data_IF_581453772374
#
_entry.id   IF_581453772374
#
_cell.length_a   1.000
_cell.length_b   1.000
_cell.length_c   1.000
_cell.angle_alpha   90.00
_cell.angle_beta   90.00
_cell.angle_gamma   90.00
#
_symmetry.space_group_name_H-M   'P 1'
#
loop_
_entity.id
_entity.type
_entity.pdbx_description
1 polymer ?
#
# COMPACT_ATOMS: atom_id res chain seq x y z
N UNK A 1 3.04 3.87 -13.66
CA UNK A 1 2.68 2.44 -14.85
C UNK A 1 1.48 1.91 -14.41
N UNK A 2 1.25 1.62 -15.58
CA UNK A 2 -0.28 0.96 -15.93
C UNK A 2 -0.81 -0.38 -15.35
N UNK A 3 0.25 -1.04 -14.89
CA UNK A 3 0.28 -2.50 -14.16
C UNK A 3 -0.24 -2.33 -12.92
N UNK A 4 -0.68 -3.47 -12.73
CA UNK A 4 -1.41 -3.90 -11.40
C UNK A 4 0.18 -3.93 -10.18
N UNK A 5 -0.35 -3.43 -8.65
CA UNK A 5 0.70 -3.84 -7.99
C UNK A 5 0.70 -5.05 -7.37
N UNK A 6 2.00 -5.87 -7.45
CA UNK A 6 1.91 -7.12 -6.61
C UNK A 6 2.27 -6.75 -4.92
N UNK A 7 1.52 -7.80 -4.65
CA UNK A 7 1.36 -7.46 -3.37
C UNK A 7 0.92 -8.72 -2.52
N UNK A 8 1.03 -9.54 -1.32
CA UNK A 8 1.15 -10.62 -0.52
C UNK A 8 -0.46 -10.74 -0.01
N UNK A 9 -1.19 -11.72 -0.11
CA UNK A 9 -2.43 -11.65 1.26
C UNK A 9 -1.90 -12.26 2.28
N UNK A 10 -2.42 -11.87 3.55
CA UNK A 10 -2.07 -12.20 4.97
C UNK A 10 -1.39 -13.95 4.77
N UNK A 11 -1.90 -14.78 4.30
CA UNK A 11 -0.93 -15.76 4.04
C UNK A 11 -0.61 -16.43 3.20
N UNK A 12 0.50 -14.94 2.67
CA UNK A 12 1.77 -15.01 2.02
C UNK A 12 1.40 -15.32 1.06
N UNK A 13 0.23 -15.44 -0.05
CA UNK A 13 -0.03 -16.21 -1.62
C UNK A 13 -0.02 -14.35 -2.22
N UNK A 14 1.24 -14.43 -3.74
CA UNK A 14 1.07 -13.23 -4.11
C UNK A 14 -0.11 -13.07 -5.05
N UNK A 15 -1.03 -11.86 -5.12
CA UNK A 15 -1.69 -11.35 -5.67
C UNK A 15 -1.25 -9.76 -6.51
N UNK A 16 -2.17 -9.77 -7.09
CA UNK A 16 -1.80 -8.18 -7.81
C UNK A 16 -3.29 -7.19 -7.98
N UNK A 17 -2.75 -6.26 -7.41
CA UNK A 17 -4.06 -5.12 -7.25
C UNK A 17 -3.88 -3.63 -7.60
N UNK A 18 -4.77 -3.28 -8.26
CA UNK A 18 -5.01 -1.87 -8.42
C UNK A 18 -5.80 -0.94 -7.00
N UNK A 19 -5.34 0.05 -6.78
CA UNK A 19 -5.64 1.36 -5.88
C UNK A 19 -6.11 2.34 -6.13
N UNK A 20 -7.03 2.68 -5.96
CA UNK A 20 -8.15 4.02 -6.15
C UNK A 20 -8.00 4.54 -5.33
N UNK A 21 -8.19 6.21 -5.35
CA UNK A 21 -9.12 6.71 -4.15
C UNK A 21 -10.27 7.56 -4.99
N UNK A 22 -10.88 7.30 -3.32
CA UNK A 22 -12.73 7.94 -3.62
C UNK A 22 -12.38 9.23 -3.58
N UNK A 23 -13.07 10.35 -4.59
CA UNK A 23 -12.88 11.33 -4.57
C UNK A 23 -13.76 12.15 -3.15
N UNK A 24 -14.62 11.72 -3.36
CA UNK A 24 -15.65 11.85 -2.40
C UNK A 24 -15.38 11.89 -0.92
N UNK A 25 -15.03 10.59 -0.89
CA UNK A 25 -14.53 10.27 0.74
C UNK A 25 -13.05 10.92 1.20
N UNK A 26 -12.02 10.99 0.38
CA UNK A 26 -10.74 12.34 0.42
C UNK A 26 -11.59 14.03 0.56
N UNK A 27 -12.64 14.09 0.36
CA UNK A 27 -12.78 15.23 0.45
C UNK A 27 -13.89 15.69 1.71
N UNK A 28 -14.58 14.47 2.49
CA UNK A 28 -14.77 14.79 3.23
C UNK A 28 -14.03 14.40 5.00
N UNK A 29 -14.08 15.59 5.61
CA UNK A 29 -13.40 15.81 6.48
C UNK A 29 -14.11 14.71 7.63
N UNK A 30 -15.40 14.02 7.74
CA UNK A 30 -16.05 13.13 8.64
C UNK A 30 -15.61 11.72 8.84
N UNK A 31 -15.25 11.54 7.36
CA UNK A 31 -14.77 9.69 6.73
C UNK A 31 -12.96 9.74 7.44
N UNK A 32 -12.95 8.63 7.33
CA UNK A 32 -11.78 8.12 7.71
C UNK A 32 -10.85 7.59 6.91
N UNK A 33 -9.93 8.53 6.27
CA UNK A 33 -8.70 9.01 4.95
C UNK A 33 -8.35 7.30 4.91
N UNK A 34 -8.25 6.08 5.45
CA UNK A 34 -8.13 4.67 5.19
C UNK A 34 -9.30 4.27 4.16
N UNK A 35 -10.63 4.42 4.54
CA UNK A 35 -11.82 4.15 3.89
C UNK A 35 -11.43 4.47 2.67
N UNK A 36 -10.91 5.89 2.12
CA UNK A 36 -11.02 6.36 0.82
C UNK A 36 -10.22 5.84 -0.05
N UNK A 37 -9.43 4.85 0.41
CA UNK A 37 -7.86 3.66 -0.59
C UNK A 37 -9.08 2.82 -0.56
N UNK A 38 -9.40 2.22 -1.99
CA UNK A 38 -9.75 0.95 -2.51
C UNK A 38 -8.84 0.22 -3.39
N UNK A 39 -8.89 -1.20 -2.63
CA UNK A 39 -8.33 -2.17 -3.40
C UNK A 39 -9.01 -2.76 -4.44
N UNK A 40 -8.49 -3.04 -5.28
CA UNK A 40 -9.32 -3.72 -6.67
C UNK A 40 -8.58 -4.92 -7.30
N UNK A 41 -9.22 -6.03 -7.37
CA UNK A 41 -8.13 -7.43 -8.25
C UNK A 41 -8.01 -6.65 -9.19
N UNK A 42 -7.12 -7.58 -9.58
CA UNK A 42 -6.39 -7.79 -11.33
C UNK A 42 -7.82 -7.39 -12.54
N UNK A 43 -8.90 -7.79 -12.25
CA UNK A 43 -9.57 -8.00 -12.93
C UNK A 43 -11.13 -6.57 -12.87
N UNK A 44 -9.91 -5.57 -12.11
CA UNK A 44 -10.83 -4.55 -12.09
C UNK A 44 -12.46 -4.57 -11.41
N UNK A 45 -12.86 -6.00 -11.30
CA UNK A 45 -14.20 -5.87 -10.62
C UNK A 45 -14.13 -6.07 -9.44
N UNK A 46 -15.25 -5.50 -8.18
CA UNK A 46 -15.64 -6.07 -6.93
C UNK A 46 -16.41 -7.08 -7.08
N UNK A 47 -16.39 -8.25 -6.97
CA UNK A 47 -17.89 -9.00 -7.13
C UNK A 47 -18.37 -9.59 -5.87
N UNK A 48 -19.78 -9.64 -5.13
CA UNK A 48 -20.38 -9.95 -4.31
C UNK A 48 -20.95 -11.52 -4.46
N UNK A 49 -21.84 -11.69 -3.26
CA UNK A 49 -22.74 -13.19 -3.87
C UNK A 49 -21.78 -14.76 -3.91
N UNK A 50 -20.61 -14.92 -3.78
CA UNK A 50 -19.97 -15.99 -4.30
C UNK A 50 -19.57 -15.53 -6.10
N UNK A 51 -18.56 -14.12 -5.98
CA UNK A 51 -18.93 -13.83 -7.45
C UNK A 51 -19.78 -13.92 -8.27
N UNK A 52 -20.59 -13.96 -8.27
CA UNK A 52 -22.06 -14.04 -9.18
C UNK A 52 -22.39 -12.71 -9.57
N UNK A 53 -22.39 -11.92 -8.69
CA UNK A 53 -22.92 -10.22 -8.63
C UNK A 53 -21.67 -9.20 -9.02
N UNK A 54 -21.39 -8.40 -10.05
CA UNK A 54 -20.53 -7.49 -10.14
C UNK A 54 -21.16 -6.18 -8.85
N UNK A 55 -20.35 -5.99 -8.23
CA UNK A 55 -20.51 -4.97 -7.18
C UNK A 55 -20.58 -3.46 -8.09
N UNK A 56 -19.06 -3.51 -8.04
CA UNK A 56 -18.13 -2.44 -9.14
C UNK A 56 -17.31 -2.65 -9.75
N UNK A 57 -17.27 -1.97 -11.16
CA UNK A 57 -16.56 -2.65 -12.13
C UNK A 57 -16.01 -1.28 -12.70
N UNK A 58 -14.38 -1.20 -12.76
CA UNK A 58 -13.42 0.06 -12.93
C UNK A 58 -12.95 -0.46 -14.33
N UNK A 59 -13.36 -1.11 -14.97
CA UNK A 59 -12.51 -2.30 -16.40
C UNK A 59 -12.39 -0.69 -17.70
N UNK A 60 -13.14 -0.03 -17.69
CA UNK A 60 -13.46 1.38 -18.18
C UNK A 60 -12.84 2.66 -17.57
N UNK A 61 -12.17 3.52 -18.63
CA UNK A 61 -12.20 5.00 -17.75
C UNK A 61 -13.41 5.68 -17.54
N UNK A 62 -14.42 5.18 -18.28
CA UNK A 62 -15.82 6.00 -17.57
C UNK A 62 -16.53 5.39 -16.44
N UNK A 63 -16.29 4.00 -16.00
CA UNK A 63 -16.71 3.83 -15.22
C UNK A 63 -16.01 4.32 -14.03
N UNK A 64 -14.44 4.61 -14.00
CA UNK A 64 -13.91 5.21 -13.16
C UNK A 64 -14.19 6.59 -12.89
N UNK A 65 -14.76 7.40 -13.80
CA UNK A 65 -15.35 8.91 -13.87
C UNK A 65 -16.84 8.87 -13.21
N UNK A 66 -18.02 7.80 -13.19
CA UNK A 66 -18.76 7.83 -12.81
C UNK A 66 -19.07 7.41 -11.39
N UNK A 67 -18.18 6.48 -10.78
CA UNK A 67 -18.09 6.19 -9.88
C UNK A 67 -16.72 7.28 -8.82
N UNK A 68 -16.41 8.64 -9.64
CA UNK A 68 -15.27 9.18 -9.03
C UNK A 68 -14.13 8.72 -8.38
N UNK A 69 -13.96 7.46 -9.23
CA UNK A 69 -12.57 6.93 -8.63
C UNK A 69 -11.09 7.37 -9.45
N UNK A 70 -10.40 7.89 -8.77
CA UNK A 70 -9.18 8.21 -9.12
C UNK A 70 -7.93 7.22 -8.70
N UNK A 71 -7.44 6.76 -10.43
CA UNK A 71 -6.38 5.70 -10.21
C UNK A 71 -4.96 6.19 -9.50
N UNK A 72 -4.29 5.08 -8.36
CA UNK A 72 -3.16 5.87 -7.92
C UNK A 72 -2.04 5.75 -8.84
N UNK A 73 -2.19 4.52 -9.52
CA UNK A 73 -1.27 4.79 -10.02
C UNK A 73 -0.24 5.67 -11.26
N UNK A 74 -1.50 6.90 -11.40
CA UNK A 74 -1.14 7.74 -12.34
C UNK A 74 -0.72 9.26 -11.59
N UNK A 75 -0.94 9.33 -10.08
CA UNK A 75 -0.79 10.04 -9.26
C UNK A 75 0.73 11.15 -9.25
N UNK A 76 1.82 10.69 -9.47
CA UNK A 76 3.41 11.39 -9.90
C UNK A 76 3.78 11.62 -11.55
N UNK A 77 2.56 11.02 -12.49
CA UNK A 77 2.70 11.28 -13.61
C UNK A 77 1.69 12.91 -14.70
N UNK A 78 2.34 13.86 -14.58
CA UNK A 78 1.28 14.71 -14.62
C UNK A 78 0.65 15.14 -15.76
N UNK A 79 1.16 14.55 -16.73
CA UNK A 79 0.20 13.90 -18.03
C UNK A 79 -0.58 13.11 -17.85
N UNK A 80 -0.95 12.13 -17.57
CA UNK A 80 -1.47 11.21 -16.98
C UNK A 80 -3.17 11.16 -16.15
N UNK A 81 -2.63 12.83 -15.24
CA UNK A 81 -3.24 13.35 -14.14
C UNK A 81 -4.36 14.27 -15.65
N UNK A 82 -3.62 15.27 -16.03
CA UNK A 82 -4.32 15.93 -16.58
C UNK A 82 -5.44 15.21 -17.81
N UNK A 83 -4.58 14.38 -18.82
CA UNK A 83 -5.84 13.63 -19.28
C UNK A 83 -6.89 12.68 -18.67
N UNK A 84 -6.55 12.36 -17.56
CA UNK A 84 -7.72 11.62 -16.83
C UNK A 84 -8.80 12.81 -16.03
N UNK A 85 -8.11 14.04 -16.17
CA UNK A 85 -9.15 15.55 -15.64
C UNK A 85 -9.88 15.49 -17.05
N UNK A 86 -9.08 15.65 -18.15
CA UNK A 86 -9.80 16.30 -19.32
C UNK A 86 -11.18 15.05 -19.53
N UNK A 87 -10.96 13.76 -19.03
CA UNK A 87 -11.87 12.54 -19.50
C UNK A 87 -13.15 12.88 -18.56
N UNK A 88 -12.55 12.85 -17.36
CA UNK A 88 -13.54 12.95 -16.22
C UNK A 88 -14.24 14.53 -15.96
N UNK A 89 -14.21 15.91 -17.14
CA UNK A 89 -14.55 16.73 -17.36
C UNK A 89 -15.69 16.64 -18.60
N UNK A 90 -14.75 15.28 -19.45
CA UNK A 90 -16.19 15.17 -20.72
C UNK A 90 -17.30 14.45 -20.27
N UNK A 91 -17.27 13.83 -19.37
CA UNK A 91 -17.88 12.93 -18.86
C UNK A 91 -19.23 13.68 -18.25
N UNK A 92 -18.93 14.69 -17.25
CA UNK A 92 -19.90 15.30 -16.68
C UNK A 92 -20.45 16.91 -17.55
N UNK A 93 -19.80 16.47 -18.54
CA UNK A 93 -20.73 17.71 -19.44
C UNK A 93 -20.00 19.07 -19.29
N UNK A 94 -18.30 18.91 -18.94
CA UNK A 94 -17.88 20.37 -18.31
C UNK A 94 -18.36 21.15 -17.73
N UNK A 95 -19.22 20.88 -16.79
CA UNK A 95 -20.14 21.49 -15.52
C UNK A 95 -19.39 22.13 -14.51
N UNK A 96 -19.34 23.17 -13.81
CA UNK A 96 -18.35 24.08 -13.13
C UNK A 96 -18.47 23.31 -11.64
N UNK A 97 -19.41 22.45 -11.35
CA UNK A 97 -19.39 21.67 -10.19
C UNK A 97 -18.37 20.80 -10.51
N UNK A 98 -18.05 19.98 -11.22
CA UNK A 98 -17.44 18.93 -11.26
C UNK A 98 -15.72 19.68 -11.51
N UNK A 99 -15.53 20.62 -12.09
CA UNK A 99 -14.32 21.53 -12.38
C UNK A 99 -14.09 21.64 -10.92
N UNK A 100 -14.73 22.42 -10.02
CA UNK A 100 -14.42 22.78 -8.55
C UNK A 100 -14.05 21.55 -7.98
N UNK A 101 -14.72 20.86 -8.07
CA UNK A 101 -14.60 19.34 -7.07
C UNK A 101 -13.23 18.65 -7.68
N UNK A 102 -13.09 18.37 -8.52
CA UNK A 102 -11.63 18.06 -8.74
C UNK A 102 -10.32 19.14 -8.61
N UNK A 103 -10.75 20.33 -8.54
CA UNK A 103 -9.65 21.30 -7.81
C UNK A 103 -9.53 21.13 -6.72
N UNK A 104 -10.58 20.75 -5.86
CA UNK A 104 -10.37 20.63 -4.46
C UNK A 104 -9.68 19.47 -4.09
N UNK A 105 -9.73 18.75 -4.78
CA UNK A 105 -9.03 17.09 -5.03
C UNK A 105 -7.90 17.12 -5.35
N UNK A 106 -7.42 17.62 -6.58
CA UNK A 106 -6.19 18.24 -6.82
C UNK A 106 -5.10 18.96 -5.54
N UNK A 107 -6.28 20.48 -5.01
CA UNK A 107 -5.08 21.01 -4.19
C UNK A 107 -4.83 19.74 -2.40
N UNK A 108 -6.40 19.41 -2.29
CA UNK A 108 -5.83 18.64 -0.57
C UNK A 108 -5.31 17.36 -0.48
N UNK A 109 -5.41 16.95 -2.06
CA UNK A 109 -5.14 15.17 -2.31
C UNK A 109 -3.68 15.15 -2.52
N UNK A 110 -3.82 15.51 -4.34
CA UNK A 110 -2.94 14.81 -5.27
C UNK A 110 -1.90 15.82 -4.91
N UNK A 111 -1.86 17.31 -4.47
CA UNK A 111 -0.50 18.13 -4.51
C UNK A 111 0.22 17.76 -2.90
N UNK A 112 -0.80 17.51 -1.99
CA UNK A 112 -0.09 16.68 -0.58
C UNK A 112 0.51 15.32 -0.88
N UNK A 113 0.05 14.07 -1.48
CA UNK A 113 0.39 13.18 -2.12
C UNK A 113 2.10 13.62 -2.65
N UNK A 114 1.97 14.48 -3.69
CA UNK A 114 3.03 14.39 -5.01
C UNK A 114 4.37 15.12 -4.19
N UNK A 115 3.63 16.36 -2.75
CA UNK A 115 4.51 16.71 -2.33
C UNK A 115 5.04 16.07 -1.21
N UNK A 116 4.47 15.26 -0.47
CA UNK A 116 5.13 14.59 0.35
C UNK A 116 6.33 13.79 1.00
N UNK A 117 7.29 14.41 0.92
CA UNK A 117 9.00 13.78 1.57
C UNK A 117 8.98 13.05 2.19
N UNK A 118 9.31 11.55 1.91
CA UNK A 118 9.67 10.75 3.20
C UNK A 118 10.98 11.12 3.53
N UNK A 119 10.92 10.85 4.51
CA UNK A 119 12.36 11.16 5.58
C UNK A 119 13.27 10.10 5.58
N UNK A 120 14.32 9.59 4.90
CA UNK A 120 15.25 8.81 4.57
C UNK A 120 16.55 9.19 5.40
N UNK A 121 17.09 8.17 6.48
CA UNK A 121 18.39 7.98 7.16
C UNK A 121 19.15 7.53 5.95
N UNK A 122 20.19 7.54 5.47
CA UNK A 122 20.75 6.58 5.48
C UNK A 122 22.40 6.78 6.10
N UNK A 123 22.49 5.65 6.47
CA UNK A 123 24.07 4.87 7.18
C UNK A 123 24.86 4.18 6.10
N UNK A 124 25.88 4.33 6.51
CA UNK A 124 27.42 4.73 5.67
C UNK A 124 27.52 3.12 6.31
N UNK A 125 28.13 2.68 4.90
CA UNK A 125 28.64 0.96 5.18
C UNK A 125 29.66 0.71 6.20
N UNK A 126 30.67 1.47 6.83
CA UNK A 126 31.36 1.97 7.64
C UNK A 126 30.50 1.94 9.46
N UNK A 127 29.50 2.10 9.46
CA UNK A 127 28.19 2.23 10.58
C UNK A 127 28.62 1.19 11.64
N UNK A 128 29.32 1.52 12.93
CA UNK A 128 28.86 0.11 13.48
C UNK A 128 27.70 -0.43 13.87
N UNK A 129 27.41 -1.88 13.90
CA UNK A 129 26.17 -2.23 14.29
C UNK A 129 25.77 -2.19 15.24
N UNK A 130 25.75 -1.54 16.18
CA UNK A 130 25.38 -1.29 17.62
C UNK A 130 24.61 0.35 16.85
N UNK A 131 25.52 0.95 16.72
CA UNK A 131 24.80 2.14 16.01
C UNK A 131 23.46 2.22 15.21
N UNK A 132 23.66 0.72 14.11
CA UNK A 132 22.48 0.78 13.04
C UNK A 132 21.42 0.27 14.49
N UNK A 133 21.59 -0.78 14.66
CA UNK A 133 20.21 -1.53 15.67
C UNK A 133 19.69 -0.12 16.56
N UNK A 134 20.85 0.32 17.44
CA UNK A 134 19.98 2.02 18.46
C UNK A 134 19.19 2.89 17.28
N UNK A 135 19.45 3.26 15.90
CA UNK A 135 19.02 3.86 15.21
C UNK A 135 17.61 3.20 14.87
N UNK A 136 17.48 1.68 14.19
CA UNK A 136 16.11 1.44 14.48
C UNK A 136 15.45 1.50 15.77
N UNK A 137 15.84 1.04 16.54
CA UNK A 137 15.12 1.25 17.92
C UNK A 137 14.79 2.72 17.82
N UNK A 138 14.98 3.63 17.59
CA UNK A 138 15.10 5.11 18.13
C UNK A 138 13.87 5.33 17.10
N UNK A 139 13.89 5.12 15.54
CA UNK A 139 13.15 5.64 14.72
C UNK A 139 11.60 4.50 14.83
N UNK A 140 11.42 3.58 15.30
CA UNK A 140 10.74 2.66 15.35
C UNK A 140 9.62 2.89 16.69
N UNK A 141 9.77 4.37 17.54
CA UNK A 141 9.68 4.53 18.70
C UNK A 141 8.14 5.15 19.06
N UNK A 142 7.75 5.51 16.98
CA UNK A 142 6.28 5.72 17.02
C UNK A 142 5.34 4.81 15.91
N UNK A 143 5.79 4.02 15.88
CA UNK A 143 5.29 2.79 14.84
C UNK A 143 4.74 1.37 15.54
N UNK A 144 4.72 0.34 15.11
CA UNK A 144 4.67 -0.61 15.29
C UNK A 144 6.29 -1.39 16.43
N UNK A 145 6.32 -1.65 17.56
CA UNK A 145 7.83 -1.34 17.66
C UNK A 145 8.40 -3.22 17.30
N UNK A 146 9.50 -2.92 16.56
CA UNK A 146 10.34 -4.05 16.23
C UNK A 146 10.56 -5.01 17.42
N UNK A 147 10.28 -6.50 17.31
CA UNK A 147 10.58 -7.53 18.11
C UNK A 147 12.17 -7.36 18.07
N UNK A 148 12.66 -8.23 19.30
CA UNK A 148 14.04 -8.53 19.40
C UNK A 148 14.73 -9.22 18.35
N UNK A 149 14.03 -9.98 18.51
CA UNK A 149 13.91 -11.22 17.15
C UNK A 149 13.93 -10.38 16.01
N UNK A 150 13.51 -9.42 15.57
CA UNK A 150 13.88 -8.99 14.05
C UNK A 150 14.78 -7.79 14.41
N UNK A 151 15.34 -7.38 15.30
CA UNK A 151 16.82 -6.84 15.26
C UNK A 151 17.54 -7.52 15.22
N UNK A 152 17.74 -8.70 16.07
CA UNK A 152 18.41 -9.78 15.76
C UNK A 152 18.65 -10.28 13.95
N UNK A 153 17.28 -11.04 13.67
CA UNK A 153 17.60 -10.72 12.41
C UNK A 153 18.01 -10.05 11.29
N UNK A 154 18.12 -8.53 11.55
CA UNK A 154 18.73 -7.72 10.79
C UNK A 154 20.02 -7.36 10.95
N UNK A 155 20.52 -7.47 12.44
CA UNK A 155 21.95 -7.51 12.82
C UNK A 155 22.73 -9.10 11.96
N UNK A 156 21.97 -10.30 11.49
CA UNK A 156 22.69 -11.17 11.25
C UNK A 156 22.61 -11.66 9.66
N UNK A 157 21.81 -10.70 8.75
CA UNK A 157 21.23 -10.27 7.91
C UNK A 157 22.67 -9.98 7.05
N UNK A 158 23.28 -9.13 7.90
CA UNK A 158 24.94 -8.37 6.89
C UNK A 158 26.01 -9.71 7.23
N UNK A 159 25.83 -10.94 7.43
CA UNK A 159 26.84 -12.19 7.61
C UNK A 159 26.37 -13.20 6.39
N UNK A 160 25.71 -12.96 5.65
CA UNK A 160 25.01 -13.93 4.56
C UNK A 160 23.98 -15.36 5.42
N UNK A 161 23.59 -14.37 6.77
CA UNK A 161 23.08 -15.52 7.46
C UNK A 161 21.37 -15.25 7.92
N UNK A 162 20.42 -16.08 7.23
CA UNK A 162 19.02 -16.30 7.28
C UNK A 162 18.97 -16.29 8.31
N UNK A 163 18.98 -15.57 9.35
CA UNK A 163 18.35 -16.51 10.93
C UNK A 163 16.60 -16.66 11.58
N UNK A 164 15.88 -16.19 10.25
CA UNK A 164 14.35 -16.72 9.88
C UNK A 164 14.62 -18.19 9.22
N UNK A 165 15.30 -18.37 8.57
CA UNK A 165 15.57 -19.70 8.09
C UNK A 165 15.78 -20.65 8.91
N UNK A 166 17.43 -20.51 9.87
CA UNK A 166 17.29 -21.39 10.73
C UNK A 166 16.70 -21.51 11.98
N UNK A 167 16.24 -20.64 11.97
CA UNK A 167 14.86 -20.65 13.38
C UNK A 167 13.88 -21.25 12.71
N UNK A 168 13.06 -21.40 11.69
CA UNK A 168 12.30 -22.17 10.92
C UNK A 168 12.94 -23.72 11.19
N UNK A 169 13.92 -23.96 10.37
CA UNK A 169 14.58 -25.46 10.48
C UNK A 169 15.19 -25.84 12.07
N UNK A 170 15.42 -24.95 13.02
CA UNK A 170 15.50 -25.80 14.30
C UNK A 170 13.90 -25.74 14.91
N UNK A 171 13.16 -24.99 14.49
CA UNK A 171 11.91 -25.03 15.27
C UNK A 171 11.43 -27.02 14.41
N UNK A 172 11.36 -26.68 13.43
CA UNK A 172 10.81 -28.27 12.57
C UNK A 172 11.59 -29.55 13.14
N UNK A 173 12.97 -29.00 13.13
CA UNK A 173 13.57 -30.17 14.80
C UNK A 173 12.88 -30.57 16.07
N UNK A 174 12.60 -29.50 16.65
CA UNK A 174 12.25 -29.74 17.78
C UNK A 174 10.88 -30.30 17.32
N UNK A 175 10.04 -29.75 17.02
CA UNK A 175 8.41 -30.14 17.27
C UNK A 175 8.70 -31.62 16.36
N UNK A 176 9.84 -32.17 16.15
CA UNK A 176 9.84 -32.99 15.25
C UNK A 176 9.74 -34.57 16.38
N UNK A 177 10.32 -33.66 17.45
CA UNK A 177 10.06 -35.37 18.57
C UNK A 177 9.16 -34.83 19.88
N UNK A 178 8.13 -34.30 19.38
CA UNK A 178 6.54 -34.36 19.94
C UNK A 178 5.95 -33.16 20.07
N UNK A 179 4.39 -33.20 19.80
CA UNK A 179 3.37 -31.95 20.08
C UNK A 179 3.64 -31.22 21.15
N UNK A 180 4.15 -31.57 22.31
CA UNK A 180 4.46 -30.49 23.73
C UNK A 180 5.32 -29.84 23.40
N UNK A 181 6.52 -29.82 22.58
CA UNK A 181 7.82 -28.61 21.90
C UNK A 181 7.65 -27.70 21.03
N UNK A 182 6.04 -27.87 20.51
CA UNK A 182 5.55 -26.61 19.78
C UNK A 182 5.63 -25.24 20.40
N UNK A 183 6.25 -24.53 19.63
CA UNK A 183 6.77 -22.99 20.23
C UNK A 183 6.05 -22.60 18.88
N UNK A 184 5.05 -21.76 19.25
CA UNK A 184 4.29 -20.43 18.48
C UNK A 184 5.26 -19.32 18.33
N UNK A 185 5.70 -18.70 17.11
CA UNK A 185 6.25 -17.46 16.77
C UNK A 185 5.38 -16.56 16.12
#
# INVERSE_FOLDING_TARGET
>A
SKDPVSTKTEKGKAIKRYYYLSMEKCLDDDEDRFDAVLSIPEDRKIKENFDRDVKLDLSTREYEYEHKLFPVNIVFDSNAVMDWFMGYMTHYGMKPEAMDEFKRFQADVLNTISGYKLPVITLDKSTPREAVCKVFENVNTGGVPLTVFELVTATYATRDFDLRKDWVQCRNTICGFGDTLRTDL
#
